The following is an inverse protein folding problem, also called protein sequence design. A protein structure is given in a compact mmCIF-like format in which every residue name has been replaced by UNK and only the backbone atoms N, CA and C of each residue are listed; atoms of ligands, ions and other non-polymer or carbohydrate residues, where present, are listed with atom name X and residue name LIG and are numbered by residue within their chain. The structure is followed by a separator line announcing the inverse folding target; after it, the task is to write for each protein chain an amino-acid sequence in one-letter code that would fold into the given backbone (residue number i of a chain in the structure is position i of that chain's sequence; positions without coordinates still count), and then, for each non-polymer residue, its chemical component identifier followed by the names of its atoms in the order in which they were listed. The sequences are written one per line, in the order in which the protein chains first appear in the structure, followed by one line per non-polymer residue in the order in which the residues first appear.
data_IF_815168057731
#
_entry.id   IF_815168057731
#
_cell.length_a   1.000
_cell.length_b   1.000
_cell.length_c   1.000
_cell.angle_alpha   90.00
_cell.angle_beta   90.00
_cell.angle_gamma   90.00
#
_symmetry.space_group_name_H-M   'P 1'
#
loop_
_entity.id
_entity.type
_entity.pdbx_description
1 polymer ?
#
# COMPACT_ATOMS: atom_id res chain seq x y z
N UNK A 1 -14.76 4.64 36.07
CA UNK A 1 -14.26 3.20 36.22
C UNK A 1 -12.69 3.04 35.60
N UNK A 2 -11.33 2.77 35.97
CA UNK A 2 -10.48 2.07 35.46
C UNK A 2 -10.28 0.70 34.98
N UNK A 3 -10.43 0.95 33.62
CA UNK A 3 -10.31 -0.63 32.98
C UNK A 3 -9.12 -1.13 33.10
N UNK A 4 -8.56 -1.71 34.16
CA UNK A 4 -7.24 -2.62 33.74
C UNK A 4 -6.77 -3.30 32.39
N UNK A 5 -7.25 -2.93 31.16
CA UNK A 5 -7.03 -3.47 30.06
C UNK A 5 -6.92 -2.18 29.46
N UNK A 6 -7.15 -1.45 29.71
CA UNK A 6 -6.67 -0.10 28.92
C UNK A 6 -5.59 0.53 28.26
N UNK A 7 -4.79 0.45 29.62
CA UNK A 7 -3.28 0.99 29.84
C UNK A 7 -2.24 0.05 29.05
N UNK A 8 -2.41 -1.26 29.29
CA UNK A 8 -1.86 -2.18 28.68
C UNK A 8 -2.14 -2.20 27.12
N UNK A 9 -3.37 -2.07 26.71
CA UNK A 9 -3.12 -2.16 24.98
C UNK A 9 -3.40 -0.73 24.39
N UNK A 10 -3.17 0.47 25.26
CA UNK A 10 -2.10 1.83 24.74
C UNK A 10 -0.93 1.70 24.65
N UNK A 11 -0.65 0.78 25.67
CA UNK A 11 1.04 1.16 25.89
C UNK A 11 1.50 0.04 24.32
N UNK A 12 1.21 -1.27 24.21
CA UNK A 12 0.90 -1.79 23.15
C UNK A 12 0.86 -1.29 21.93
N UNK A 13 -0.07 -0.37 21.65
CA UNK A 13 -0.26 0.29 20.35
C UNK A 13 0.96 1.16 20.25
N UNK A 14 1.32 1.85 21.12
CA UNK A 14 2.64 3.13 21.19
C UNK A 14 3.69 2.49 20.52
N UNK A 15 3.70 1.63 21.65
CA UNK A 15 5.43 0.82 21.37
C UNK A 15 5.08 0.46 20.06
N UNK A 16 4.65 -0.50 19.19
CA UNK A 16 3.79 -1.21 18.13
C UNK A 16 4.20 -0.23 16.57
N UNK A 17 3.54 1.09 16.89
CA UNK A 17 3.14 2.02 16.04
C UNK A 17 4.59 2.65 15.92
N UNK A 18 5.47 3.09 17.29
CA UNK A 18 6.58 3.68 16.82
C UNK A 18 8.03 2.62 16.31
N UNK A 19 7.59 1.57 16.58
CA UNK A 19 8.73 0.69 15.91
C UNK A 19 8.46 0.85 14.83
N UNK A 20 6.99 0.62 14.43
CA UNK A 20 6.58 0.16 13.06
C UNK A 20 6.90 1.84 12.09
N UNK A 21 7.06 2.74 12.23
CA UNK A 21 7.78 3.98 11.74
C UNK A 21 9.09 4.09 11.25
N UNK A 22 9.92 3.29 12.04
CA UNK A 22 11.88 2.90 11.81
C UNK A 22 11.54 1.64 11.02
N UNK A 23 10.45 0.78 11.31
CA UNK A 23 10.22 -0.18 10.03
C UNK A 23 9.89 -0.05 8.84
N UNK A 24 9.18 0.72 8.52
CA UNK A 24 8.25 1.60 7.51
C UNK A 24 9.71 2.46 6.59
N UNK A 25 10.24 2.94 7.60
CA UNK A 25 11.12 3.74 6.63
C UNK A 25 12.66 3.24 6.69
N UNK A 26 13.01 1.77 6.44
CA UNK A 26 13.85 0.86 6.60
C UNK A 26 13.09 0.28 4.88
N UNK A 27 12.06 -0.13 4.81
CA UNK A 27 10.93 -0.54 3.72
C UNK A 27 11.50 0.40 3.14
N UNK A 28 11.00 1.55 2.80
CA UNK A 28 10.95 2.57 1.81
C UNK A 28 12.62 2.77 1.04
N UNK A 29 13.16 3.15 2.20
CA UNK A 29 14.59 3.36 1.90
C UNK A 29 15.23 1.85 0.97
N UNK A 30 14.54 0.46 1.37
CA UNK A 30 14.85 -0.20 0.23
C UNK A 30 13.92 -0.23 -1.26
N UNK A 31 13.06 0.22 -0.84
CA UNK A 31 11.90 0.43 -1.99
C UNK A 31 12.41 1.45 -3.04
N UNK A 32 13.07 2.56 -2.52
CA UNK A 32 13.51 3.51 -3.44
C UNK A 32 15.34 3.26 -4.25
N UNK A 33 15.53 2.33 -3.46
CA UNK A 33 16.97 1.51 -4.07
C UNK A 33 17.20 0.63 -4.84
N UNK A 34 15.56 0.01 -4.77
CA UNK A 34 14.80 -1.04 -5.39
C UNK A 34 14.90 -0.46 -7.05
N UNK A 35 13.81 0.59 -6.62
CA UNK A 35 13.72 1.22 -8.16
C UNK A 35 14.69 1.87 -8.57
N UNK A 36 16.23 2.15 -8.39
CA UNK A 36 17.45 3.21 -8.87
C UNK A 36 17.77 1.52 -9.32
N UNK A 37 18.00 0.55 -8.86
CA UNK A 37 18.73 -0.67 -9.79
C UNK A 37 17.89 -0.87 -10.05
N UNK A 38 16.17 -1.51 -10.47
CA UNK A 38 15.51 -1.73 -11.23
C UNK A 38 16.20 -1.00 -12.61
N UNK A 39 16.08 0.25 -12.55
CA UNK A 39 16.02 1.24 -14.21
C UNK A 39 17.37 0.91 -14.35
N UNK A 40 18.54 0.81 -13.40
CA UNK A 40 19.60 0.44 -14.07
C UNK A 40 19.67 -0.92 -14.14
N UNK A 41 18.97 -1.86 -14.54
CA UNK A 41 19.09 -3.25 -14.58
C UNK A 41 20.24 -4.06 -14.42
N UNK A 42 20.33 -3.60 -12.66
CA UNK A 42 21.31 -4.53 -11.57
C UNK A 42 20.45 -5.58 -11.14
N UNK A 43 20.64 -6.95 -11.66
CA UNK A 43 20.12 -7.98 -10.84
C UNK A 43 20.06 -8.32 -9.03
N UNK A 44 20.63 -7.68 -8.85
CA UNK A 44 20.46 -6.82 -6.97
C UNK A 44 19.09 -6.29 -6.98
N UNK A 45 18.59 -5.47 -7.99
CA UNK A 45 16.86 -5.54 -7.57
C UNK A 45 15.86 -6.41 -6.79
N UNK A 46 15.89 -8.10 -7.53
CA UNK A 46 15.39 -8.82 -6.75
C UNK A 46 15.54 -9.14 -5.09
N UNK A 47 16.93 -9.18 -4.61
CA UNK A 47 17.06 -8.67 -3.61
C UNK A 47 16.93 -8.09 -2.35
N UNK A 48 16.89 -6.84 -3.18
CA UNK A 48 16.60 -5.38 -2.54
C UNK A 48 15.08 -5.29 -2.65
N UNK A 49 14.12 -5.89 -3.36
CA UNK A 49 12.94 -6.12 -3.25
C UNK A 49 12.44 -6.91 -2.40
N UNK A 50 12.89 -7.96 -2.39
CA UNK A 50 12.61 -8.82 -1.10
C UNK A 50 12.77 -8.24 0.38
N UNK A 51 13.63 -7.68 0.17
CA UNK A 51 14.14 -7.00 1.74
C UNK A 51 12.70 -5.53 1.50
N UNK A 52 12.20 -5.05 0.95
CA UNK A 52 11.39 -4.33 0.76
C UNK A 52 9.95 -4.53 1.13
N UNK A 53 9.49 -5.33 0.83
CA UNK A 53 8.64 -6.82 0.96
C UNK A 53 8.23 -7.08 2.08
N UNK A 54 9.59 -7.59 3.22
CA UNK A 54 9.93 -8.25 4.39
C UNK A 54 9.58 -7.09 5.16
N UNK A 55 10.12 -5.79 4.88
CA UNK A 55 10.12 -4.94 6.10
C UNK A 55 8.64 -4.48 5.92
N UNK A 56 7.92 -4.12 4.66
CA UNK A 56 6.64 -3.69 4.45
C UNK A 56 5.80 -4.63 5.04
N UNK A 57 5.58 -5.71 5.20
CA UNK A 57 5.04 -6.75 5.45
C UNK A 57 5.11 -6.41 7.51
N UNK A 58 6.05 -6.50 8.18
CA UNK A 58 6.34 -6.48 9.18
C UNK A 58 5.84 -5.08 9.95
N UNK A 59 5.74 -4.24 8.82
CA UNK A 59 5.34 -2.66 9.37
C UNK A 59 3.52 -2.99 9.29
N UNK A 60 3.05 -3.65 8.25
CA UNK A 60 1.66 -4.32 8.67
C UNK A 60 1.39 -5.13 9.70
N UNK A 61 2.02 -5.86 9.91
CA UNK A 61 1.59 -6.44 11.06
C UNK A 61 1.66 -5.98 12.43
N UNK A 62 2.69 -4.91 12.52
CA UNK A 62 2.67 -3.50 13.60
C UNK A 62 1.67 -3.02 13.77
N UNK A 63 0.73 -3.32 12.89
CA UNK A 63 -0.34 -2.19 13.01
C UNK A 63 -1.93 -3.01 13.41
N UNK A 64 -1.67 -4.32 13.72
CA UNK A 64 -2.32 -4.99 13.99
C UNK A 64 -3.03 -5.21 15.81
N UNK A 65 -1.89 -4.47 16.44
CA UNK A 65 -1.97 -3.54 17.83
C UNK A 65 -2.92 -2.35 17.98
N UNK A 66 -2.82 -1.82 17.12
CA UNK A 66 -3.62 -0.79 16.80
C UNK A 66 -5.21 -0.56 16.48
N UNK A 67 -5.14 -1.83 15.64
CA UNK A 67 -6.30 -2.78 14.99
C UNK A 67 -7.37 -3.47 15.99
N UNK A 68 -6.66 -3.96 16.97
CA UNK A 68 -7.07 -4.40 18.08
C UNK A 68 -7.72 -3.46 19.23
N UNK A 69 -6.62 -2.41 19.34
CA UNK A 69 -7.03 -1.05 20.51
C UNK A 69 -8.36 -0.71 19.82
N UNK A 70 -8.17 -0.29 18.36
CA UNK A 70 -9.56 0.68 18.19
C UNK A 70 -10.90 -0.65 17.92
N UNK A 71 -10.90 -1.80 17.96
CA UNK A 71 -12.11 -2.63 17.92
C UNK A 71 -12.30 -2.99 19.11
N UNK A 72 -11.58 -3.24 20.35
CA UNK A 72 -11.76 -3.61 21.46
C UNK A 72 -12.83 -2.34 22.35
N UNK A 73 -11.84 -0.89 21.81
CA UNK A 73 -12.32 0.17 22.58
C UNK A 73 -13.60 0.59 21.98
N UNK A 74 -13.98 0.15 20.91
CA UNK A 74 -15.24 1.01 20.27
C UNK A 74 -16.27 -0.18 21.16
N UNK A 75 -15.89 -1.33 21.48
CA UNK A 75 -17.12 -2.05 22.40
C UNK A 75 -16.80 -1.58 23.68
N UNK A 76 -15.70 -1.22 24.65
CA UNK A 76 -15.87 -1.16 25.94
C UNK A 76 -16.18 0.49 26.31
N UNK A 77 -16.60 1.15 25.75
CA UNK A 77 -16.58 2.61 25.27
C UNK A 77 -15.05 3.23 25.97
N UNK A 78 -13.81 2.78 25.26
CA UNK A 78 -12.81 2.97 25.92
C UNK A 78 -11.78 3.88 24.58
N UNK A 79 -12.09 5.91 24.92
CA UNK A 79 -11.20 6.50 24.66
C UNK A 79 -11.92 6.97 23.23
N UNK A 80 -11.09 8.03 22.64
CA UNK A 80 -11.21 8.50 21.42
C UNK A 80 -10.92 7.15 20.29
N UNK A 81 -11.93 5.68 20.12
CA UNK A 81 -11.23 4.75 19.23
C UNK A 81 -12.76 4.59 18.24
N UNK A 82 -12.42 3.78 16.87
CA UNK A 82 -13.06 3.52 16.04
C UNK A 82 -12.75 2.68 15.09
N UNK A 83 -14.52 1.70 15.17
CA UNK A 83 -14.18 0.27 14.48
C UNK A 83 -13.98 0.81 12.58
N UNK A 84 -13.82 1.73 12.19
CA UNK A 84 -13.49 1.62 11.08
C UNK A 84 -12.13 1.78 10.70
N UNK A 85 -11.05 2.56 11.34
CA UNK A 85 -9.52 2.93 11.47
C UNK A 85 -9.21 0.89 12.05
N UNK A 86 -10.11 0.43 12.73
CA UNK A 86 -9.51 -0.66 13.29
C UNK A 86 -9.86 -1.83 11.90
N UNK A 87 -11.29 -1.88 11.46
CA UNK A 87 -11.23 -2.86 10.50
C UNK A 87 -9.88 -2.73 8.79
N UNK A 88 -9.41 -1.03 9.12
CA UNK A 88 -8.74 -0.62 8.25
C UNK A 88 -7.19 -1.40 7.92
N UNK A 89 -7.18 -1.67 9.43
CA UNK A 89 -5.81 -1.91 10.05
C UNK A 89 -5.67 -3.89 9.71
N UNK A 90 -6.77 -4.59 9.93
CA UNK A 90 -6.99 -5.69 10.14
C UNK A 90 -6.79 -6.15 8.69
N UNK A 91 -7.71 -5.40 7.57
CA UNK A 91 -8.08 -6.17 6.40
C UNK A 91 -6.70 -5.62 5.44
N UNK A 92 -5.89 -4.29 5.62
CA UNK A 92 -4.50 -4.16 5.36
C UNK A 92 -3.46 -5.29 5.91
N UNK A 93 -3.09 -5.92 6.78
CA UNK A 93 -2.69 -7.00 7.46
C UNK A 93 -2.83 -8.29 6.97
N UNK A 94 -4.03 -8.28 7.00
CA UNK A 94 -4.92 -9.53 6.15
C UNK A 94 -4.73 -9.76 4.63
N UNK A 95 -4.25 -9.00 3.69
CA UNK A 95 -4.82 -8.75 2.28
C UNK A 95 -3.11 -8.57 2.05
N UNK A 96 -2.46 -7.97 2.71
CA UNK A 96 -0.61 -7.66 2.19
C UNK A 96 0.00 -8.52 2.67
N UNK A 97 0.14 -9.00 4.10
CA UNK A 97 1.20 -9.87 4.79
C UNK A 97 1.94 -11.14 4.26
N UNK A 98 0.14 -11.91 3.66
CA UNK A 98 0.38 -13.00 3.16
C UNK A 98 1.18 -13.23 2.23
N UNK A 99 0.79 -12.00 1.36
CA UNK A 99 1.01 -12.29 -0.26
C UNK A 99 2.29 -11.49 -0.62
N UNK A 100 2.57 -10.58 0.45
CA UNK A 100 4.11 -10.27 0.49
C UNK A 100 5.22 -10.83 1.19
N UNK A 101 5.09 -11.72 2.06
CA UNK A 101 5.90 -12.60 2.52
C UNK A 101 6.24 -13.98 1.26
N UNK A 102 4.90 -14.53 0.75
CA UNK A 102 4.88 -15.27 -0.13
C UNK A 102 5.84 -15.10 -1.46
N UNK A 103 5.48 -14.04 -1.77
CA UNK A 103 6.64 -12.91 -3.21
C UNK A 103 7.90 -13.24 -2.50
N UNK A 104 8.66 -12.66 -1.38
CA UNK A 104 9.58 -12.64 -1.00
C UNK A 104 10.24 -13.61 -1.15
N UNK A 105 9.46 -14.85 -0.37
CA UNK A 105 9.83 -16.13 -0.35
C UNK A 105 10.72 -16.50 -1.79
N UNK A 106 9.84 -16.44 -3.03
CA UNK A 106 9.59 -16.78 -4.18
C UNK A 106 10.96 -15.70 -5.01
N UNK A 107 11.26 -14.61 -4.66
CA UNK A 107 12.51 -13.80 -4.86
C UNK A 107 13.52 -14.24 -4.48
N UNK A 108 13.63 -15.49 -3.50
CA UNK A 108 14.72 -16.07 -3.16
C UNK A 108 15.10 -17.00 -4.19
N UNK A 109 14.26 -17.39 -5.40
CA UNK A 109 15.13 -18.18 -6.41
C UNK A 109 14.71 -17.42 -7.50
N UNK A 110 15.50 -16.23 -8.06
CA UNK A 110 15.26 -15.30 -8.96
C UNK A 110 14.92 -16.07 -10.49
N UNK A 111 15.68 -17.39 -10.67
CA UNK A 111 15.36 -18.00 -12.09
C UNK A 111 13.84 -18.66 -12.09
N UNK A 112 12.85 -18.22 -10.78
CA UNK A 112 11.66 -19.22 -10.94
C UNK A 112 10.95 -17.89 -11.78
N UNK A 113 11.04 -17.92 -12.89
CA UNK A 113 10.51 -16.32 -13.33
C UNK A 113 8.87 -16.72 -13.33
N UNK A 114 8.22 -17.68 -13.06
CA UNK A 114 7.11 -18.41 -13.23
C UNK A 114 6.23 -17.62 -12.04
N UNK A 115 6.73 -18.26 -11.05
CA UNK A 115 6.71 -18.38 -9.65
C UNK A 115 6.00 -16.24 -9.54
N UNK A 116 7.63 -16.03 -9.71
CA UNK A 116 7.43 -15.12 -8.95
C UNK A 116 6.51 -13.92 -9.99
N UNK A 117 6.38 -13.73 -11.44
CA UNK A 117 4.91 -13.56 -12.14
C UNK A 117 3.91 -13.51 -11.36
N UNK A 118 3.50 -14.74 -10.78
CA UNK A 118 2.15 -15.38 -10.41
C UNK A 118 1.59 -14.30 -9.57
N UNK A 119 2.87 -14.08 -8.30
CA UNK A 119 3.04 -13.81 -6.97
C UNK A 119 2.73 -12.21 -7.17
N UNK A 120 3.42 -11.63 -8.48
CA UNK A 120 3.77 -10.22 -8.12
C UNK A 120 2.07 -9.95 -8.97
N UNK A 121 1.24 -10.87 -9.75
CA UNK A 121 0.24 -10.87 -10.37
C UNK A 121 -0.94 -10.31 -9.75
N UNK A 122 -0.37 -11.30 -8.25
CA UNK A 122 -1.39 -11.02 -7.02
C UNK A 122 -1.74 -10.35 -6.29
N UNK A 123 0.17 -9.99 -6.05
CA UNK A 123 0.45 -9.02 -5.09
C UNK A 123 0.02 -7.35 -5.22
N UNK A 124 0.50 -7.34 -6.33
CA UNK A 124 -0.09 -6.08 -7.09
C UNK A 124 -1.54 -5.10 -6.38
N UNK A 125 -2.55 -6.09 -6.70
CA UNK A 125 -3.57 -5.78 -6.55
C UNK A 125 -3.91 -5.95 -5.36
N UNK A 126 -3.91 -6.50 -4.73
CA UNK A 126 -4.46 -6.93 -3.44
C UNK A 126 -3.81 -5.74 -2.50
N UNK A 127 -2.08 -5.02 -3.07
CA UNK A 127 -1.90 -4.23 -2.27
C UNK A 127 -2.77 -2.48 -2.58
N UNK A 128 -3.01 -2.78 -3.47
CA UNK A 128 -3.94 -1.77 -3.73
C UNK A 128 -5.02 -1.42 -3.41
N UNK A 129 -5.62 -2.46 -3.21
CA UNK A 129 -7.19 -2.94 -3.26
C UNK A 129 -7.46 -3.19 -1.68
N UNK A 130 -6.44 -3.10 -1.07
CA UNK A 130 -5.79 -3.35 0.89
C UNK A 130 -6.33 -1.27 1.28
N UNK A 131 -5.36 -0.57 0.06
CA UNK A 131 -5.44 0.62 0.21
C UNK A 131 -6.69 1.31 0.14
N UNK A 132 -7.89 0.64 -0.99
CA UNK A 132 -8.78 1.35 -1.41
C UNK A 132 -9.91 0.95 -0.10
N UNK A 133 -9.78 -0.14 0.77
CA UNK A 133 -10.65 -0.70 1.81
C UNK A 133 -10.08 0.62 2.76
N UNK A 134 -8.68 0.45 2.95
CA UNK A 134 -9.06 1.70 4.24
C UNK A 134 -8.91 2.93 3.73
N UNK A 135 -8.82 3.81 2.95
CA UNK A 135 -9.59 5.30 2.26
C UNK A 135 -10.92 4.80 2.57
N UNK A 136 -12.11 3.54 2.12
CA UNK A 136 -12.98 3.85 2.17
C UNK A 136 -13.45 3.82 3.63
N UNK A 137 -13.05 2.81 4.57
CA UNK A 137 -13.36 3.06 5.85
C UNK A 137 -13.51 4.15 6.82
N UNK A 138 -11.84 4.83 6.48
CA UNK A 138 -11.53 6.19 6.57
C UNK A 138 -12.41 7.33 6.25
N UNK A 139 -13.07 7.48 5.00
CA UNK A 139 -14.10 8.08 4.72
C UNK A 139 -15.16 7.96 5.51
N UNK A 140 -15.79 6.59 5.36
CA UNK A 140 -16.93 6.27 5.82
C UNK A 140 -17.41 6.31 7.67
N UNK A 141 -15.85 7.11 8.64
CA UNK A 141 -15.82 8.01 9.71
C UNK A 141 -15.82 9.16 9.76
N UNK A 142 -15.27 9.56 8.89
CA UNK A 142 -14.80 11.41 8.37
C UNK A 142 -16.69 11.59 7.98
N UNK A 143 -17.33 11.02 7.10
CA UNK A 143 -18.57 10.95 7.10
C UNK A 143 -19.73 10.82 7.75
N UNK A 144 -19.64 10.23 8.97
CA UNK A 144 -20.34 9.44 9.74
C UNK A 144 -20.75 10.91 10.30
N UNK A 145 -22.18 10.57 11.07
CA UNK A 145 -23.06 11.79 11.75
C UNK A 145 -22.12 11.86 13.06
N UNK A 146 -21.12 10.42 13.52
CA UNK A 146 -20.50 10.53 15.02
C UNK A 146 -19.10 10.48 14.78
N UNK A 147 -18.94 11.18 13.06
CA UNK A 147 -17.43 11.09 13.07
C UNK A 147 -16.90 13.05 13.53
N UNK A 148 -15.67 13.04 13.27
CA UNK A 148 -15.33 14.33 14.19
C UNK A 148 -15.39 15.88 13.98
N UNK A 149 -16.10 15.64 12.20
CA UNK A 149 -16.55 16.29 11.12
C UNK A 149 -17.86 16.23 10.69
N UNK A 150 -18.84 17.55 10.49
CA UNK A 150 -19.81 17.29 9.86
C UNK A 150 -19.16 17.32 8.16
N UNK A 151 -19.97 16.34 8.00
CA UNK A 151 -20.45 16.09 6.17
C UNK A 151 -20.43 17.62 5.43
N UNK A 152 -19.98 17.82 4.81
CA UNK A 152 -19.63 18.94 3.47
C UNK A 152 -19.81 18.92 1.95
N UNK A 153 -20.78 19.20 1.15
CA UNK A 153 -20.68 18.97 0.09
C UNK A 153 -19.05 18.37 -0.40
N UNK A 154 -17.96 19.79 -0.11
CA UNK A 154 -16.78 19.32 -0.52
C UNK A 154 -16.17 18.20 -0.05
N UNK A 155 -15.98 17.92 1.13
CA UNK A 155 -16.07 16.27 1.75
C UNK A 155 -16.35 15.25 1.25
N UNK A 156 -17.60 15.22 0.83
CA UNK A 156 -18.32 14.09 -0.04
C UNK A 156 -18.20 13.89 -1.37
N UNK A 157 -17.86 15.05 -2.05
CA UNK A 157 -17.42 15.06 -3.31
C UNK A 157 -15.94 14.50 -3.21
N UNK A 158 -15.10 15.16 -1.97
CA UNK A 158 -13.64 14.27 -2.20
C UNK A 158 -13.37 13.19 -1.77
N UNK A 159 -13.81 12.92 -0.80
CA UNK A 159 -14.46 11.12 -0.65
C UNK A 159 -15.11 10.46 -2.00
N UNK A 160 -15.77 10.80 -2.41
CA UNK A 160 -16.26 10.42 -4.08
C UNK A 160 -14.80 10.60 -5.59
N UNK A 161 -14.30 11.38 -4.61
CA UNK A 161 -12.74 11.29 -5.71
C UNK A 161 -12.17 10.01 -5.78
N UNK A 162 -11.23 10.30 -4.12
CA UNK A 162 -10.54 9.68 -3.54
C UNK A 162 -10.86 7.90 -4.12
N UNK A 163 -12.09 7.71 -3.58
CA UNK A 163 -12.46 6.13 -3.65
C UNK A 163 -12.71 5.92 -5.46
N UNK A 164 -12.97 6.45 -6.13
CA UNK A 164 -13.14 6.10 -7.95
C UNK A 164 -11.55 6.32 -8.16
N UNK A 165 -11.17 7.18 -7.84
CA UNK A 165 -9.23 7.42 -8.35
C UNK A 165 -8.83 5.93 -7.93
N UNK A 166 -8.64 5.74 -6.50
CA UNK A 166 -8.05 4.51 -6.23
C UNK A 166 -8.39 3.40 -6.78
N UNK A 167 -10.09 3.34 -6.99
CA UNK A 167 -10.67 1.83 -7.68
C UNK A 167 -10.37 2.13 -8.95
N UNK A 168 -10.07 2.84 -9.84
CA UNK A 168 -9.61 2.86 -11.19
C UNK A 168 -8.40 2.52 -11.40
N UNK A 169 -7.48 2.86 -10.37
CA UNK A 169 -6.50 2.47 -9.68
C UNK A 169 -5.80 1.21 -9.92
N UNK A 170 -6.93 0.46 -9.15
CA UNK A 170 -6.93 -1.01 -8.97
C UNK A 170 -7.37 -2.00 -10.09
N UNK A 171 -8.30 -1.54 -10.66
CA UNK A 171 -8.45 -2.24 -11.77
C UNK A 171 -7.60 -2.02 -12.77
N UNK A 172 -7.07 -0.83 -13.18
CA UNK A 172 -5.87 -1.00 -14.34
C UNK A 172 -4.81 -1.88 -13.79
N UNK A 173 -4.11 -1.44 -12.52
CA UNK A 173 -3.24 -2.50 -12.02
C UNK A 173 -4.00 -4.28 -12.24
N UNK A 174 -4.80 -4.51 -11.68
CA UNK A 174 -5.44 -5.68 -12.20
C UNK A 174 -5.41 -6.24 -13.84
N UNK A 175 -5.75 -5.22 -14.29
CA UNK A 175 -5.49 -5.46 -15.44
C UNK A 175 -4.16 -5.83 -16.40
N UNK A 176 -3.62 -4.91 -15.95
CA UNK A 176 -1.93 -4.79 -16.38
C UNK A 176 -1.31 -6.13 -15.54
N UNK A 177 -1.73 -6.56 -14.40
CA UNK A 177 -1.16 -7.83 -14.05
C UNK A 177 -1.42 -8.58 -14.48
N UNK A 178 -2.92 -8.90 -14.85
CA UNK A 178 -3.88 -10.06 -15.68
C UNK A 178 -2.98 -10.52 -16.57
N UNK A 179 -2.84 -8.97 -17.85
CA UNK A 179 -1.58 -9.58 -18.76
C UNK A 179 -0.30 -10.28 -18.42
N UNK A 180 0.24 -9.87 -17.53
CA UNK A 180 1.43 -9.91 -17.25
C UNK A 180 1.72 -11.51 -17.02
N UNK A 181 0.21 -11.95 -16.23
CA UNK A 181 0.33 -13.49 -15.84
C UNK A 181 0.70 -14.36 -17.26
N UNK A 182 -0.75 -13.68 -17.88
CA UNK A 182 -0.81 -14.79 -19.18
C UNK A 182 0.27 -14.85 -20.12
N UNK A 183 1.64 -13.86 -19.68
CA UNK A 183 2.49 -13.62 -20.77
C UNK A 183 2.43 -13.20 -22.05
N UNK A 184 1.03 -12.10 -22.35
CA UNK A 184 1.36 -11.10 -23.21
C UNK A 184 1.76 -9.69 -23.20
N UNK A 185 1.80 -9.18 -24.00
CA UNK A 185 2.31 -7.92 -24.11
C UNK A 185 1.91 -7.07 -23.43
N UNK A 186 2.70 -6.76 -22.20
CA UNK A 186 2.60 -5.25 -20.78
C UNK A 186 2.49 -4.47 -21.76
N UNK A 187 1.59 -3.55 -21.74
CA UNK A 187 1.43 -2.10 -21.89
C UNK A 187 1.86 -1.48 -21.58
N UNK A 188 3.53 -1.00 -21.64
CA UNK A 188 4.07 -0.32 -20.38
C UNK A 188 3.43 1.29 -20.20
N UNK A 189 2.41 1.64 -20.99
CA UNK A 189 1.87 2.94 -21.02
C UNK A 189 0.80 2.65 -19.62
N UNK A 190 0.12 1.51 -19.59
CA UNK A 190 -1.22 1.26 -18.97
C UNK A 190 -0.15 0.90 -17.32
N UNK A 191 0.76 0.26 -17.49
CA UNK A 191 1.47 0.08 -16.30
C UNK A 191 2.11 1.05 -15.41
N UNK A 192 2.47 1.99 -16.06
CA UNK A 192 3.04 3.53 -15.80
C UNK A 192 2.19 4.33 -15.62
N UNK A 193 0.68 3.91 -16.19
CA UNK A 193 0.07 5.21 -16.07
C UNK A 193 -0.67 4.71 -14.27
N UNK A 194 -0.89 3.47 -14.35
CA UNK A 194 -1.70 2.84 -12.85
C UNK A 194 -0.35 3.17 -12.11
N UNK A 195 0.92 3.52 -11.62
CA UNK A 195 1.77 3.55 -10.61
C UNK A 195 1.77 4.80 -10.63
N UNK A 196 1.65 5.74 -11.37
CA UNK A 196 1.60 6.92 -11.64
C UNK A 196 0.22 7.59 -10.56
N UNK A 197 -0.95 6.67 -11.32
CA UNK A 197 -1.65 7.47 -10.83
C UNK A 197 -1.84 7.01 -9.21
N UNK A 198 -1.83 5.89 -8.96
CA UNK A 198 -1.79 5.28 -7.40
C UNK A 198 -0.87 6.06 -6.39
N UNK A 199 0.56 6.49 -7.37
CA UNK A 199 1.25 7.68 -6.49
C UNK A 199 0.65 8.61 -6.41
N UNK A 200 0.36 9.36 -7.13
CA UNK A 200 0.52 11.09 -7.41
C UNK A 200 -0.90 10.72 -6.72
N UNK A 201 -2.13 10.27 -6.14
CA UNK A 201 -3.05 10.32 -5.37
C UNK A 201 -2.49 10.56 -3.76
N UNK A 202 -1.38 9.57 -3.47
CA UNK A 202 -1.25 10.00 -2.07
C UNK A 202 0.19 10.84 -1.83
N UNK A 203 0.63 11.71 -2.98
CA UNK A 203 1.53 12.62 -2.80
C UNK A 203 0.04 14.19 -3.07
N UNK A 204 -0.91 14.03 -3.49
CA UNK A 204 -2.05 14.78 -3.53
C UNK A 204 -2.78 15.00 -2.65
N UNK A 205 -2.75 14.00 -1.61
CA UNK A 205 -3.50 13.56 -0.62
C UNK A 205 -2.70 14.47 0.32
N UNK A 206 -1.38 13.92 0.72
CA UNK A 206 -0.65 14.69 1.23
C UNK A 206 -0.51 15.93 1.19
N UNK A 207 -0.15 16.62 -0.11
CA UNK A 207 0.08 18.22 0.23
C UNK A 207 -1.27 18.84 0.52
N UNK A 208 -2.47 18.01 0.15
CA UNK A 208 -3.76 18.67 0.36
C UNK A 208 -4.14 18.81 2.14
N UNK A 209 -3.68 17.55 2.86
CA UNK A 209 -3.48 17.59 3.94
C UNK A 209 -3.34 18.83 5.12
N UNK A 210 -2.08 19.02 4.89
CA UNK A 210 -1.49 20.35 5.00
C UNK A 210 -2.32 21.26 5.56
N UNK A 211 -3.20 21.73 4.59
CA UNK A 211 -4.24 23.21 4.29
C UNK A 211 -5.74 22.50 4.69
N UNK A 212 -5.92 21.08 4.56
CA UNK A 212 -7.32 20.82 5.21
C UNK A 212 -7.23 20.10 6.25
N UNK A 213 -7.96 20.47 7.37
CA UNK A 213 -7.61 19.81 7.93
C UNK A 213 -8.04 18.53 8.92
N UNK A 214 -9.47 18.27 7.87
CA UNK A 214 -9.87 16.99 7.46
C UNK A 214 -9.13 15.64 7.13
N UNK A 215 -8.30 16.45 6.31
CA UNK A 215 -7.09 15.31 5.37
C UNK A 215 -5.67 14.97 6.59
N UNK A 216 -5.61 16.71 7.32
CA UNK A 216 -4.68 16.44 8.21
C UNK A 216 -4.51 15.52 9.59
N UNK A 217 -5.65 15.14 9.91
CA UNK A 217 -6.46 14.14 10.59
C UNK A 217 -5.98 12.51 10.53
N UNK A 218 -5.62 12.43 9.26
CA UNK A 218 -5.26 11.02 8.71
C UNK A 218 -4.11 11.32 8.11
N UNK A 219 -3.24 12.50 8.18
CA UNK A 219 -2.02 12.16 7.99
C UNK A 219 -0.96 10.94 8.31
N UNK A 220 -1.12 10.62 9.65
CA UNK A 220 -0.81 9.46 9.78
C UNK A 220 -0.74 8.30 9.42
N UNK A 221 -2.16 8.32 8.36
CA UNK A 221 -2.09 7.24 8.06
C UNK A 221 -2.04 6.86 6.58
N UNK A 222 -1.37 8.26 6.21
CA UNK A 222 -0.29 8.44 4.50
C UNK A 222 0.81 7.64 4.67
N UNK A 223 1.09 6.92 3.31
CA UNK A 223 2.46 6.37 3.56
C UNK A 223 3.14 7.01 2.26
N UNK A 224 4.23 7.68 3.00
CA UNK A 224 5.08 8.74 2.35
C UNK A 224 5.78 7.94 1.31
N UNK A 225 5.87 7.25 1.15
CA UNK A 225 7.31 6.44 0.58
C UNK A 225 6.27 6.07 -0.98
N UNK A 226 5.00 6.01 -0.81
CA UNK A 226 4.31 6.05 -1.71
C UNK A 226 4.84 6.89 -3.06
N UNK A 227 5.51 7.78 -2.92
CA UNK A 227 6.69 8.88 -3.76
C UNK A 227 7.18 8.18 -4.72
N UNK A 228 7.76 6.84 -4.23
CA UNK A 228 8.70 5.98 -5.45
C UNK A 228 7.66 5.31 -6.58
N UNK A 229 6.65 5.41 -6.27
CA UNK A 229 5.73 5.13 -7.27
C UNK A 229 5.38 5.55 -8.61
N UNK A 230 5.41 7.05 -8.94
CA UNK A 230 5.52 7.74 -9.72
C UNK A 230 6.69 7.81 -10.21
N UNK A 231 7.92 7.96 -10.09
CA UNK A 231 9.29 7.86 -10.08
C UNK A 231 9.66 6.51 -10.92
N UNK A 232 8.82 5.32 -10.13
CA UNK A 232 8.41 3.62 -10.81
C UNK A 232 8.01 4.19 -12.20
N UNK A 233 6.83 4.62 -12.50
CA UNK A 233 5.92 4.61 -13.35
C UNK A 233 6.70 5.50 -14.17
N UNK A 234 7.64 6.59 -13.94
CA UNK A 234 7.83 7.10 -15.10
C UNK A 234 9.10 6.15 -15.46
N UNK A 235 10.44 5.50 -14.76
CA UNK A 235 11.25 4.98 -15.49
C UNK A 235 10.94 3.77 -16.34
N UNK A 236 9.26 3.25 -15.85
CA UNK A 236 8.83 2.43 -17.51
C UNK A 236 8.61 2.85 -18.13
N UNK A 237 8.13 4.13 -18.26
CA UNK A 237 8.14 4.56 -19.39
C UNK A 237 8.89 5.37 -20.73
N UNK A 238 9.86 4.96 -19.93
CA UNK A 238 11.74 4.84 -20.40
C UNK A 238 12.11 4.10 -20.73
N UNK A 239 11.92 2.66 -20.58
CA UNK A 239 12.40 1.46 -20.97
C UNK A 239 11.78 0.67 -21.92
N UNK A 240 12.49 0.05 -22.97
CA UNK A 240 12.52 0.14 -24.44
C UNK A 240 11.37 -1.01 -24.14
N UNK A 241 10.19 -1.46 -24.63
CA UNK A 241 9.05 -2.05 -24.59
C UNK A 241 9.67 -3.65 -24.09
N UNK A 242 8.55 -3.92 -22.43
CA UNK A 242 8.63 -5.72 -22.09
C UNK A 242 8.20 -6.45 -23.59
N UNK A 243 8.72 -6.53 -24.26
CA UNK A 243 8.46 -7.91 -25.24
C UNK A 243 9.18 -9.58 -24.50
N UNK A 244 8.10 -10.34 -24.59
CA UNK A 244 8.66 -11.78 -24.65
C UNK A 244 9.18 -12.07 -25.28
N UNK A 245 10.55 -11.95 -26.05
CA UNK A 245 10.98 -12.76 -27.03
C UNK A 245 11.05 -14.20 -26.69
N UNK A 246 9.93 -14.86 -27.39
CA UNK A 246 9.88 -16.19 -27.58
C UNK A 246 10.74 -17.29 -28.74
N UNK A 247 11.85 -16.72 -28.93
CA UNK A 247 12.54 -16.77 -30.12
C UNK A 247 13.46 -17.03 -29.79
N UNK A 248 14.34 -16.43 -29.02
CA UNK A 248 15.65 -16.24 -28.71
C UNK A 248 15.68 -16.94 -26.99
N UNK A 249 16.63 -17.57 -26.77
CA UNK A 249 17.07 -18.00 -24.85
C UNK A 249 18.37 -16.73 -24.98
N UNK A 250 17.98 -15.47 -25.46
CA UNK A 250 18.75 -14.38 -24.14
C UNK A 250 17.81 -13.74 -23.75
N UNK A 251 17.01 -13.39 -22.68
CA UNK A 251 16.46 -12.44 -21.91
C UNK A 251 16.80 -11.30 -21.59
N UNK A 252 16.44 -10.46 -22.34
CA UNK A 252 17.14 -8.83 -21.41
C UNK A 252 15.98 -8.46 -20.45
N UNK A 253 16.04 -9.34 -19.18
CA UNK A 253 15.44 -8.64 -18.59
C UNK A 253 15.80 -8.11 -16.81
#
# INVERSE_FOLDING_TARGET
MDHPFAFPLVALQEFAATIGLFVNLIAAIFAFECTILFVKNDKKWFKTLRRALIFEAIWFILLIPTGVHHLVGAVLPLFYTNVYVGLSYFLQALLIVPTFIILSYNLKKPQNHASIRKWISITAPLFVLAFWFKYLFLWIDTLSPLGPRQATLMSTVGAANSMLTLLIAGVVTSVVCLAFYRKKKVNKWLLSAALILFGSYFIIYDLVSIWVPVYYSFLYLTDFWMIVLPILGIAVLKLKSFGVNTANHQEIW
#
